data_IF_325293857771
#
_entry.id   IF_325293857771
#
_cell.length_a   1.000
_cell.length_b   1.000
_cell.length_c   1.000
_cell.angle_alpha   90.00
_cell.angle_beta   90.00
_cell.angle_gamma   90.00
#
_symmetry.space_group_name_H-M   'P 1'
#
loop_
_entity.id
_entity.type
_entity.pdbx_description
1 polymer ?
#
# COMPACT_ATOMS: atom_id res chain seq x y z
N UNK A 1 -1.82 7.89 -6.44
CA UNK A 1 -1.65 6.36 -6.45
C UNK A 1 -2.28 5.56 -5.47
N UNK A 2 -2.33 3.72 -5.65
CA UNK A 2 -3.90 3.13 -5.09
C UNK A 2 -2.49 2.45 -4.05
N UNK A 3 -2.88 2.85 -2.73
CA UNK A 3 -2.33 1.93 -1.48
C UNK A 3 -3.72 0.73 -0.70
N UNK A 4 -3.15 -0.61 -0.85
CA UNK A 4 -4.30 -1.45 -0.72
C UNK A 4 -3.87 -2.26 0.51
N UNK A 5 -4.12 -2.44 1.82
CA UNK A 5 -4.12 -3.12 2.80
C UNK A 5 -5.21 -4.44 2.71
N UNK A 6 -4.67 -5.37 2.50
CA UNK A 6 -5.78 -6.54 3.08
C UNK A 6 -5.44 -7.39 3.85
N UNK A 7 -6.43 -8.25 4.31
CA UNK A 7 -5.80 -9.45 5.43
C UNK A 7 -6.55 -10.82 4.34
N UNK A 8 -5.03 -11.69 4.06
CA UNK A 8 -5.78 -12.40 3.19
C UNK A 8 -5.23 -13.99 4.24
N UNK A 9 -6.32 -15.36 3.88
CA UNK A 9 -5.61 -16.20 4.69
C UNK A 9 -4.37 -17.16 4.05
N UNK A 10 -3.64 -17.65 4.67
CA UNK A 10 -2.31 -18.13 4.17
C UNK A 10 -3.14 -19.47 3.80
N UNK A 11 -3.21 -19.81 2.25
CA UNK A 11 -3.75 -20.84 2.14
C UNK A 11 -2.27 -21.95 1.63
N UNK A 12 -1.32 -21.81 2.13
CA UNK A 12 0.06 -22.96 1.92
C UNK A 12 -0.05 -23.59 3.30
N UNK A 13 -0.78 -22.84 4.60
CA UNK A 13 -0.51 -23.18 6.01
C UNK A 13 -1.69 -23.77 6.51
N UNK A 14 -1.36 -25.04 6.25
CA UNK A 14 -2.35 -26.30 7.26
C UNK A 14 -3.42 -25.42 8.47
N UNK A 15 -2.71 -24.84 8.92
CA UNK A 15 -3.31 -23.92 9.55
C UNK A 15 -4.20 -22.58 9.63
N UNK A 16 -4.56 -22.10 8.10
CA UNK A 16 -5.21 -21.21 7.82
C UNK A 16 -4.31 -19.76 8.54
N UNK A 17 -2.99 -19.43 8.80
CA UNK A 17 -3.25 -18.63 9.65
C UNK A 17 -3.59 -17.05 8.90
N UNK A 18 -4.24 -16.33 9.39
CA UNK A 18 -4.73 -14.89 8.52
C UNK A 18 -2.95 -13.99 8.26
N UNK A 19 -2.58 -13.73 7.23
CA UNK A 19 -1.61 -12.74 7.03
C UNK A 19 -2.03 -11.34 6.53
N UNK A 20 -1.56 -10.54 6.68
CA UNK A 20 -2.40 -9.32 6.79
C UNK A 20 -1.12 -8.96 5.07
N UNK A 21 -1.70 -8.65 3.88
CA UNK A 21 -0.74 -7.87 3.12
C UNK A 21 -0.94 -6.89 2.47
N UNK A 22 0.53 -5.96 2.15
CA UNK A 22 0.31 -4.69 1.65
C UNK A 22 0.45 -4.70 0.50
N UNK A 23 -0.16 -4.04 -0.73
CA UNK A 23 -0.34 -3.86 -2.01
C UNK A 23 0.09 -2.46 -2.29
N UNK A 24 1.18 -2.18 -2.75
CA UNK A 24 1.32 -0.73 -3.67
C UNK A 24 1.51 -0.37 -4.94
N UNK A 25 0.53 0.23 -5.56
CA UNK A 25 0.29 0.17 -7.20
C UNK A 25 2.17 1.31 -6.96
N UNK A 26 2.89 0.72 -7.99
CA UNK A 26 4.38 1.59 -8.72
C UNK A 26 3.29 2.86 -9.44
N UNK A 27 4.17 4.18 -9.14
CA UNK A 27 3.70 4.89 -9.96
C UNK A 27 5.35 5.71 -10.13
N UNK A 28 5.15 5.79 -11.54
CA UNK A 28 6.66 6.68 -11.52
C UNK A 28 7.31 7.35 -10.57
N UNK A 29 6.43 8.80 -10.58
CA UNK A 29 6.59 9.74 -9.89
C UNK A 29 7.19 9.81 -8.23
N UNK A 30 7.07 8.72 -7.76
CA UNK A 30 6.98 7.98 -5.99
C UNK A 30 7.46 6.92 -5.94
N UNK A 31 8.53 6.28 -7.34
CA UNK A 31 9.17 4.86 -6.95
C UNK A 31 10.58 4.98 -6.73
N UNK A 32 10.63 6.17 -6.50
CA UNK A 32 12.27 6.21 -5.65
C UNK A 32 12.08 6.35 -3.82
N UNK A 33 10.84 7.30 -3.66
CA UNK A 33 10.92 7.45 -2.32
C UNK A 33 9.91 6.33 -1.77
N UNK A 34 9.16 5.38 -2.75
CA UNK A 34 8.45 4.09 -1.97
C UNK A 34 9.71 3.30 -1.86
N UNK A 35 10.76 3.21 -2.76
CA UNK A 35 12.14 2.43 -2.79
C UNK A 35 12.63 2.90 -1.49
N UNK A 36 12.89 4.02 -0.97
CA UNK A 36 13.72 4.35 0.00
C UNK A 36 12.88 4.00 1.40
N UNK A 37 11.64 4.18 1.26
CA UNK A 37 10.38 3.70 2.59
C UNK A 37 11.34 1.98 2.80
N UNK A 38 10.61 1.21 1.49
CA UNK A 38 10.73 -0.27 1.50
C UNK A 38 12.23 -0.34 1.86
N UNK A 39 13.26 -0.30 1.46
CA UNK A 39 14.75 -0.39 1.91
C UNK A 39 14.88 -0.61 3.78
N UNK A 40 14.26 0.83 3.66
CA UNK A 40 14.12 0.84 5.44
C UNK A 40 13.73 -0.55 6.19
N UNK A 41 12.64 -1.12 5.36
CA UNK A 41 11.64 -2.06 6.29
C UNK A 41 12.28 -3.48 5.46
N UNK A 42 13.16 -3.57 4.63
CA UNK A 42 13.69 -4.91 4.12
C UNK A 42 13.94 -6.26 5.01
N UNK A 43 14.83 -5.29 6.54
CA UNK A 43 14.87 -6.68 7.30
C UNK A 43 13.83 -7.60 7.89
N UNK A 44 12.76 -6.86 8.20
CA UNK A 44 11.26 -6.80 8.45
C UNK A 44 9.98 -7.00 7.60
N UNK A 45 10.68 -6.91 6.58
CA UNK A 45 9.28 -6.91 5.27
C UNK A 45 10.24 -8.02 4.91
N UNK A 46 8.88 -8.90 3.65
CA UNK A 46 8.97 -10.18 2.69
C UNK A 46 8.59 -9.09 1.64
N UNK A 47 8.92 -8.31 0.25
CA UNK A 47 8.86 -7.91 -0.55
C UNK A 47 8.88 -8.88 -1.77
N UNK A 48 7.70 -9.13 -2.46
CA UNK A 48 7.44 -10.07 -3.67
C UNK A 48 7.07 -9.24 -4.91
N UNK A 49 7.66 -9.63 -6.31
CA UNK A 49 7.25 -8.61 -7.41
C UNK A 49 6.46 -9.64 -8.13
N UNK A 50 5.21 -9.98 -8.36
CA UNK A 50 4.45 -11.09 -8.61
C UNK A 50 4.64 -10.51 -10.46
N UNK A 51 5.20 -11.54 -11.38
CA UNK A 51 4.98 -11.18 -12.86
C UNK A 51 3.30 -10.79 -13.38
N UNK A 52 2.69 -10.97 -13.26
CA UNK A 52 1.69 -10.58 -13.46
C UNK A 52 0.94 -9.55 -12.62
N UNK A 53 1.24 -9.19 -11.54
CA UNK A 53 1.47 -7.21 -11.14
C UNK A 53 2.59 -7.18 -10.65
N UNK A 54 3.16 -6.54 -11.82
CA UNK A 54 4.50 -6.00 -12.20
C UNK A 54 3.94 -4.28 -11.92
N UNK A 55 2.53 -3.49 -11.83
CA UNK A 55 2.58 -2.53 -11.72
C UNK A 55 2.06 -2.06 -10.06
N UNK A 56 2.64 -3.51 -9.16
CA UNK A 56 2.22 -3.42 -7.54
C UNK A 56 3.52 -4.26 -6.81
N UNK A 57 4.00 -3.78 -5.76
CA UNK A 57 4.63 -4.21 -4.80
C UNK A 57 3.91 -4.83 -3.92
N UNK A 58 4.11 -6.51 -3.86
CA UNK A 58 3.53 -6.87 -2.80
C UNK A 58 4.11 -7.16 -1.64
N UNK A 59 3.88 -6.54 -0.16
CA UNK A 59 4.63 -6.85 0.59
C UNK A 59 3.92 -7.34 2.14
N UNK A 60 4.51 -8.29 2.65
CA UNK A 60 4.44 -9.45 3.56
C UNK A 60 5.36 -9.13 5.18
N UNK A 61 4.77 -8.96 6.13
CA UNK A 61 5.71 -9.22 7.36
C UNK A 61 4.63 -10.32 8.52
N UNK A 62 5.67 -10.90 8.99
CA UNK A 62 5.45 -12.12 10.39
C UNK A 62 4.57 -10.93 11.39
N UNK A 63 4.96 -9.45 11.16
CA UNK A 63 4.66 -8.64 12.38
C UNK A 63 3.56 -7.68 11.79
N UNK A 64 2.46 -7.44 11.97
CA UNK A 64 1.14 -6.86 11.77
C UNK A 64 1.56 -4.87 11.86
N UNK A 65 2.14 -4.92 13.08
CA UNK A 65 2.74 -3.62 13.26
C UNK A 65 3.46 -3.15 12.54
N UNK A 66 4.57 -3.70 12.14
CA UNK A 66 5.60 -3.63 10.81
C UNK A 66 4.39 -2.70 9.53
N UNK A 67 3.56 -3.79 9.12
CA UNK A 67 3.10 -3.44 7.97
C UNK A 67 2.28 -2.07 7.97
N UNK A 68 1.51 -1.89 9.53
CA UNK A 68 0.37 -0.99 9.89
C UNK A 68 1.58 0.36 10.01
N UNK A 69 2.71 0.66 10.18
CA UNK A 69 3.72 1.01 10.31
C UNK A 69 4.06 2.06 8.89
N UNK A 70 4.56 0.81 8.09
CA UNK A 70 4.66 1.22 6.38
C UNK A 70 4.10 1.68 5.86
N UNK A 71 2.42 1.15 6.08
CA UNK A 71 1.49 1.59 5.26
C UNK A 71 0.77 3.58 5.38
N UNK A 72 1.39 3.76 7.22
CA UNK A 72 1.25 4.84 7.41
C UNK A 72 2.30 5.78 6.53
N UNK A 73 3.67 5.40 6.83
CA UNK A 73 4.34 5.93 6.31
C UNK A 73 4.62 6.83 4.85
N UNK A 74 3.55 5.26 3.89
CA UNK A 74 4.01 6.04 2.99
C UNK A 74 1.97 6.65 2.28
N UNK A 75 1.25 6.17 3.31
CA UNK A 75 0.51 7.70 3.40
C UNK A 75 0.94 9.35 3.41
N UNK A 76 1.85 9.05 4.33
CA UNK A 76 2.29 10.73 4.55
C UNK A 76 3.04 10.97 3.35
N UNK A 77 4.04 9.66 2.96
CA UNK A 77 4.41 10.60 1.54
C UNK A 77 3.37 10.81 0.38
N UNK A 78 2.34 10.62 0.01
CA UNK A 78 1.23 11.12 -0.67
C UNK A 78 0.94 12.91 -0.57
N UNK A 79 1.47 13.46 -1.47
CA UNK A 79 1.55 14.65 -1.20
C UNK A 79 0.38 15.47 -1.22
N UNK A 80 -0.65 15.89 -0.41
CA UNK A 80 -2.31 17.11 -0.21
C UNK A 80 -2.35 16.97 -1.64
N UNK A 81 -1.77 17.74 -2.35
CA UNK A 81 -2.47 18.09 -3.54
C UNK A 81 -3.25 17.33 -4.57
N UNK A 82 -3.18 15.63 -4.11
CA UNK A 82 -3.87 14.37 -4.16
C UNK A 82 -5.08 14.75 -3.73
N UNK A 83 -5.60 15.30 -2.56
CA UNK A 83 -6.27 15.35 -1.50
C UNK A 83 -7.47 16.82 -2.05
N UNK A 84 -6.80 17.64 -2.53
CA UNK A 84 -7.60 18.38 -3.30
C UNK A 84 -8.35 17.83 -4.49
N UNK A 85 -7.67 17.20 -5.52
CA UNK A 85 -8.56 16.60 -6.40
C UNK A 85 -9.72 15.76 -6.12
N UNK A 86 -9.17 14.96 -5.08
CA UNK A 86 -10.45 14.06 -4.46
C UNK A 86 -11.19 14.70 -3.95
N UNK A 87 -11.29 16.40 -3.32
CA UNK A 87 -12.77 17.04 -2.72
C UNK A 87 -12.90 17.43 -4.27
N UNK A 88 -12.65 17.97 -4.89
CA UNK A 88 -13.08 18.48 -6.28
C UNK A 88 -14.08 17.78 -7.02
N UNK A 89 -13.89 16.00 -7.17
CA UNK A 89 -14.44 15.14 -7.27
C UNK A 89 -15.82 14.97 -6.99
N UNK A 90 -15.77 15.30 -5.34
CA UNK A 90 -17.08 14.76 -4.43
C UNK A 90 -18.08 16.48 -4.42
N UNK A 91 -17.39 17.80 -4.91
CA UNK A 91 -18.37 18.93 -5.57
C UNK A 91 -19.03 18.88 -6.39
N UNK A 92 -18.80 17.92 -7.42
CA UNK A 92 -19.56 17.57 -8.48
C UNK A 92 -20.90 17.28 -8.55
N UNK A 93 -21.08 16.53 -7.19
CA UNK A 93 -22.47 15.65 -6.63
C UNK A 93 -23.50 16.57 -5.68
N UNK A 94 -22.99 17.23 -5.58
CA UNK A 94 -23.99 18.56 -4.89
C UNK A 94 -25.02 19.17 -5.44
N UNK A 95 -26.75 18.42 -5.25
CA UNK A 95 -27.57 19.60 -5.78
C UNK A 95 -27.97 20.52 -4.89
N UNK A 96 -27.70 21.77 -5.84
CA UNK A 96 -27.92 22.84 -4.86
C UNK A 96 -29.13 23.13 -4.26
N UNK A 97 -28.80 24.02 -3.01
CA UNK A 97 -30.52 23.88 -2.21
C UNK A 97 -31.30 24.75 -3.11
#
# INVERSE_FOLDING_TARGET
>A
MIIKLKITADRKNKKRKKKIVLWIQKHQDFDQDIDQVLSFFKTNVKISQTWRFRRYYKITSESPAILLSLFSTIQELIPEVYEDKLSLINCENSPFP
#
